data_IF_371671695057
#
_entry.id   IF_371671695057
#
_cell.length_a   1.000
_cell.length_b   1.000
_cell.length_c   1.000
_cell.angle_alpha   90.00
_cell.angle_beta   90.00
_cell.angle_gamma   90.00
#
_symmetry.space_group_name_H-M   'P 1'
#
loop_
_entity.id
_entity.type
_entity.pdbx_description
1 polymer ?
#
# COMPACT_ATOMS: atom_id res chain seq x y z
N UNK A 1 -9.14 24.16 6.66
CA UNK A 1 -8.87 23.08 6.08
C UNK A 1 -10.25 21.78 6.65
N UNK A 2 -10.67 21.28 5.95
CA UNK A 2 -11.93 20.01 6.07
C UNK A 2 -10.90 18.74 6.06
N UNK A 3 -10.06 18.66 7.24
CA UNK A 3 -9.39 17.25 7.37
C UNK A 3 -11.03 16.62 7.64
N UNK A 4 -11.13 15.72 6.08
CA UNK A 4 -11.83 14.77 5.92
C UNK A 4 -11.28 13.46 6.61
N UNK A 5 -11.26 12.94 7.62
CA UNK A 5 -11.08 12.51 8.91
C UNK A 5 -12.09 10.97 7.99
N UNK A 6 -11.58 10.40 7.13
CA UNK A 6 -12.03 9.08 6.23
C UNK A 6 -11.91 8.15 7.19
N UNK A 7 -12.71 7.20 7.91
CA UNK A 7 -12.69 6.16 8.88
C UNK A 7 -11.36 5.21 8.09
N UNK A 8 -10.47 4.81 9.19
CA UNK A 8 -9.58 4.08 8.82
C UNK A 8 -10.20 3.22 7.94
N UNK A 9 -9.61 2.85 6.52
CA UNK A 9 -9.32 1.77 5.86
C UNK A 9 -9.19 0.47 6.55
N UNK A 10 -10.22 -0.60 6.26
CA UNK A 10 -9.82 -1.64 6.57
C UNK A 10 -8.80 -2.77 5.44
N UNK A 11 -7.65 -3.24 5.51
CA UNK A 11 -7.07 -4.12 4.58
C UNK A 11 -7.54 -5.06 4.51
N UNK A 12 -7.97 -6.16 3.35
CA UNK A 12 -7.60 -7.34 3.31
C UNK A 12 -6.36 -8.03 3.31
N UNK A 13 -5.79 -8.81 4.50
CA UNK A 13 -4.75 -9.27 4.96
C UNK A 13 -4.36 -10.90 3.73
N UNK A 14 -3.30 -10.85 2.69
CA UNK A 14 -3.28 -11.53 2.02
C UNK A 14 -2.09 -12.17 3.28
N UNK A 15 -1.87 -14.17 2.96
CA UNK A 15 -0.36 -14.37 3.63
C UNK A 15 0.23 -15.36 2.66
N UNK A 16 1.37 -15.59 2.52
CA UNK A 16 2.44 -16.11 1.51
C UNK A 16 3.48 -16.90 2.22
N UNK A 17 4.29 -17.87 2.30
CA UNK A 17 5.40 -18.00 2.65
C UNK A 17 5.70 -17.15 4.46
N UNK A 18 5.15 -16.78 4.95
CA UNK A 18 4.97 -16.51 6.25
C UNK A 18 5.45 -14.69 6.00
N UNK A 19 5.23 -14.27 4.77
CA UNK A 19 5.12 -13.11 4.13
C UNK A 19 3.33 -12.36 4.15
N UNK A 20 3.26 -10.88 4.85
CA UNK A 20 2.19 -10.52 5.07
C UNK A 20 1.95 -9.81 3.58
N UNK A 21 0.77 -9.48 3.17
CA UNK A 21 0.64 -8.23 2.23
C UNK A 21 -1.35 -8.01 2.25
N UNK A 22 -0.63 -6.56 3.43
CA UNK A 22 -2.21 -5.85 3.21
C UNK A 22 -2.75 -4.97 2.03
N UNK A 23 -3.70 -5.67 1.23
CA UNK A 23 -4.23 -4.98 -0.05
C UNK A 23 -6.05 -4.23 0.62
N UNK A 24 -6.26 -3.39 -0.17
CA UNK A 24 -7.03 -2.83 -0.50
C UNK A 24 -7.68 -2.71 -1.87
N UNK A 25 -9.28 -2.58 -1.75
CA UNK A 25 -10.15 -1.97 -3.10
C UNK A 25 -10.80 -0.74 -2.87
N UNK A 26 -10.53 0.33 -3.39
CA UNK A 26 -10.99 1.69 -3.55
C UNK A 26 -11.45 2.03 -4.62
N UNK A 27 -12.50 2.47 -5.33
CA UNK A 27 -12.90 3.03 -6.30
C UNK A 27 -12.43 2.50 -7.53
N UNK A 28 -12.20 1.25 -8.10
CA UNK A 28 -12.27 0.43 -9.05
C UNK A 28 -10.59 0.51 -8.84
N UNK A 29 -9.65 1.01 -8.07
CA UNK A 29 -8.01 0.93 -7.53
C UNK A 29 -8.23 -0.32 -6.76
N UNK A 30 -7.10 -1.51 -6.97
CA UNK A 30 -6.57 -1.93 -5.96
C UNK A 30 -5.22 -1.25 -5.18
N UNK A 31 -4.89 -1.27 -4.24
CA UNK A 31 -4.11 -0.98 -3.39
C UNK A 31 -2.88 -1.72 -2.67
N UNK A 32 -1.73 -2.18 -2.64
CA UNK A 32 -0.82 -3.11 -2.09
C UNK A 32 -0.08 -1.82 -1.14
N UNK A 33 0.06 -2.53 -0.27
CA UNK A 33 0.94 -1.77 1.02
C UNK A 33 2.47 -1.73 0.36
N UNK A 34 3.13 -0.91 -0.12
CA UNK A 34 4.45 -0.79 -0.48
C UNK A 34 5.16 -1.56 0.25
N UNK A 35 5.63 -1.12 1.78
CA UNK A 35 6.29 -2.32 2.49
C UNK A 35 6.39 -3.83 2.33
N UNK A 36 5.11 -4.23 2.61
CA UNK A 36 4.47 -5.62 2.28
C UNK A 36 5.07 -6.41 0.88
N UNK A 37 4.82 -5.30 0.31
CA UNK A 37 5.15 -5.68 -1.33
C UNK A 37 7.15 -5.81 -1.79
N UNK A 38 7.35 -4.86 -1.03
CA UNK A 38 8.70 -5.01 -0.85
C UNK A 38 9.14 -5.98 -0.45
N UNK A 39 8.30 -6.59 0.97
CA UNK A 39 9.12 -7.99 1.47
C UNK A 39 8.91 -8.94 0.48
N UNK A 40 7.66 -9.34 -0.18
CA UNK A 40 7.32 -10.25 -1.30
C UNK A 40 8.21 -10.24 -2.61
N UNK A 41 8.43 -9.14 -3.20
CA UNK A 41 10.01 -9.29 -4.08
C UNK A 41 11.23 -9.03 -3.52
N UNK A 42 11.54 -9.10 -2.30
CA UNK A 42 12.66 -9.41 -1.94
C UNK A 42 13.66 -7.66 -1.72
N UNK A 43 12.73 -6.67 -1.83
CA UNK A 43 13.50 -5.45 -2.29
C UNK A 43 12.80 -4.38 -1.40
N UNK A 44 14.00 -3.69 -0.74
CA UNK A 44 13.24 -2.76 -0.02
C UNK A 44 12.81 -1.37 -0.83
N UNK A 45 11.55 -1.40 -0.30
CA UNK A 45 10.30 -0.26 -1.12
C UNK A 45 9.84 0.75 0.22
N UNK A 46 10.47 1.93 0.17
CA UNK A 46 10.77 3.02 0.93
C UNK A 46 10.01 3.85 0.18
N UNK A 47 9.73 5.42 0.70
CA UNK A 47 9.32 6.64 0.08
C UNK A 47 10.05 6.86 -1.22
N UNK A 48 11.50 6.79 -1.16
CA UNK A 48 12.20 7.43 -1.56
C UNK A 48 12.13 6.25 -2.93
N UNK A 49 11.99 5.31 -2.89
CA UNK A 49 12.10 3.76 -4.51
C UNK A 49 11.07 4.41 -5.49
N UNK A 50 9.57 4.12 -4.12
CA UNK A 50 8.46 4.67 -5.07
C UNK A 50 8.08 6.21 -5.05
N UNK A 51 9.11 6.99 -5.06
CA UNK A 51 8.87 8.30 -5.68
C UNK A 51 8.99 8.17 -7.01
N UNK A 52 10.07 6.88 -7.56
CA UNK A 52 10.04 7.02 -9.27
C UNK A 52 8.29 6.04 -9.71
N UNK A 53 7.66 6.00 -8.91
CA UNK A 53 6.31 5.62 -9.67
C UNK A 53 5.20 7.26 -9.71
N UNK A 54 4.81 6.79 -11.31
CA UNK A 54 3.88 8.25 -11.38
C UNK A 54 2.91 8.08 -10.02
N UNK A 55 2.64 10.00 -9.64
CA UNK A 55 1.87 10.62 -8.90
C UNK A 55 0.46 9.53 -8.87
N UNK A 56 -0.45 8.80 -9.71
CA UNK A 56 -1.46 7.99 -9.65
C UNK A 56 -1.29 6.74 -9.23
N UNK A 57 0.53 6.33 -9.08
CA UNK A 57 0.21 4.55 -8.97
C UNK A 57 1.16 4.68 -7.44
N UNK A 58 1.02 5.66 -6.69
CA UNK A 58 1.36 5.37 -5.21
C UNK A 58 0.20 6.37 -4.28
N UNK A 59 -0.43 6.24 -3.38
CA UNK A 59 -1.29 6.96 -2.11
C UNK A 59 -0.95 6.53 -0.73
N UNK A 60 -1.04 7.60 -0.03
CA UNK A 60 -0.61 7.61 1.35
C UNK A 60 -2.01 7.24 1.79
N UNK A 61 -2.58 6.31 2.24
CA UNK A 61 -3.88 6.24 3.39
C UNK A 61 -3.78 5.76 4.30
N UNK A 62 -4.69 5.98 5.37
CA UNK A 62 -4.58 5.36 6.67
C UNK A 62 -5.56 4.19 6.88
N UNK A 63 -4.49 3.19 7.26
CA UNK A 63 -4.59 1.73 7.21
C UNK A 63 -5.17 1.76 8.82
N UNK A 64 -6.20 0.69 9.50
CA UNK A 64 -6.22 0.04 10.79
C UNK A 64 -5.27 -1.22 10.43
N UNK A 65 -4.31 -1.41 11.15
CA UNK A 65 -3.47 -2.53 11.25
C UNK A 65 -2.95 -3.11 12.96
N UNK A 66 -3.50 -3.88 13.12
CA UNK A 66 -3.47 -4.51 14.51
C UNK A 66 -3.80 -3.63 16.04
N UNK A 67 -4.86 -2.90 15.33
CA UNK A 67 -5.20 -1.78 16.27
C UNK A 67 -5.42 -0.46 16.07
N UNK A 68 -4.19 -0.53 15.64
CA UNK A 68 -3.84 1.15 15.38
C UNK A 68 -4.14 1.52 13.86
N UNK A 69 -4.21 3.16 13.72
CA UNK A 69 -4.46 3.68 12.67
C UNK A 69 -2.63 3.96 12.44
N UNK A 70 -1.91 3.66 10.97
CA UNK A 70 -1.28 3.86 10.64
C UNK A 70 -1.37 4.02 9.40
N UNK A 71 -0.71 5.47 9.06
CA UNK A 71 -0.19 6.25 7.61
C UNK A 71 0.56 5.26 6.88
N UNK A 72 -0.29 4.55 5.76
CA UNK A 72 0.86 3.62 5.03
C UNK A 72 0.72 3.90 3.43
N UNK A 73 2.10 3.91 3.01
CA UNK A 73 2.20 4.13 1.55
C UNK A 73 1.59 3.14 1.01
N UNK A 74 0.51 3.21 0.30
CA UNK A 74 -0.33 2.05 -0.74
C UNK A 74 0.50 1.74 -2.48
N UNK A 75 0.86 1.21 -2.97
CA UNK A 75 1.08 0.82 -4.37
C UNK A 75 -0.39 0.39 -5.30
N UNK A 76 -0.32 0.76 -6.24
CA UNK A 76 -1.74 0.69 -7.23
C UNK A 76 -1.24 -0.91 -8.11
N UNK A 77 -2.20 -1.53 -8.86
CA UNK A 77 -1.76 -2.90 -9.44
C UNK A 77 -0.72 -2.49 -10.25
N UNK A 78 -1.01 -1.08 -11.05
CA UNK A 78 -0.08 -0.58 -12.21
C UNK A 78 1.26 -0.53 -11.51
N UNK A 79 0.90 0.56 -10.22
CA UNK A 79 2.41 0.68 -9.71
C UNK A 79 3.57 -0.47 -9.40
N UNK A 80 2.75 -1.69 -9.11
CA UNK A 80 3.15 -3.42 -8.66
C UNK A 80 3.75 -3.22 -9.61
N UNK A 81 3.14 -3.52 -10.86
CA UNK A 81 3.71 -3.98 -11.97
C UNK A 81 4.99 -3.05 -12.70
N UNK A 82 5.07 -2.30 -12.38
CA UNK A 82 6.01 -1.06 -12.98
C UNK A 82 7.68 -1.24 -11.90
N UNK A 83 7.03 -1.78 -10.93
CA UNK A 83 8.43 -2.25 -9.75
C UNK A 83 8.93 -3.96 -10.11
N UNK A 84 7.91 -4.02 -10.58
CA UNK A 84 8.48 -6.03 -11.28
C UNK A 84 9.38 -5.55 -12.31
N UNK A 85 9.49 -4.54 -12.88
CA UNK A 85 10.58 -4.49 -14.14
C UNK A 85 12.29 -4.28 -14.08
#
# INVERSE_FOLDING_TARGET
MNMSINPPHIPTLFIRHKTHLHAIHLQDKTGFCARDLGHLMGIFLDECRTRKLAPDQRKTLWLRRYDDMQETLMVCESGAYALCR
#
